data_IF_449837347516
#
_entry.id   IF_449837347516
#
_cell.length_a   1.000
_cell.length_b   1.000
_cell.length_c   1.000
_cell.angle_alpha   90.00
_cell.angle_beta   90.00
_cell.angle_gamma   90.00
#
_symmetry.space_group_name_H-M   'P 1'
#
loop_
_entity.id
_entity.type
_entity.pdbx_description
1 polymer ?
#
# COMPACT_ATOMS: atom_id res chain seq x y z
N UNK A 1 34.22 -1.38 -43.23
CA UNK A 1 33.61 -2.26 -45.15
C UNK A 1 34.25 -3.10 -45.04
N UNK A 2 33.48 -4.43 -44.05
CA UNK A 2 34.12 -5.87 -44.31
C UNK A 2 34.18 -6.45 -46.18
N UNK A 3 35.21 -6.13 -46.62
CA UNK A 3 35.57 -7.11 -48.24
C UNK A 3 35.49 -7.95 -47.84
N UNK A 4 34.60 -8.78 -48.56
CA UNK A 4 34.14 -10.48 -48.17
C UNK A 4 34.93 -11.19 -50.17
N UNK A 5 35.73 -12.24 -49.40
CA UNK A 5 36.70 -12.45 -50.95
C UNK A 5 35.54 -13.75 -51.08
N UNK A 6 34.51 -13.85 -51.60
CA UNK A 6 33.34 -14.97 -52.22
C UNK A 6 33.33 -14.61 -53.87
N UNK A 7 33.63 -15.48 -54.18
CA UNK A 7 34.12 -15.74 -55.87
C UNK A 7 32.19 -15.64 -56.72
N UNK A 8 31.61 -16.38 -55.64
CA UNK A 8 29.97 -16.79 -56.44
C UNK A 8 28.96 -16.13 -55.15
N UNK A 9 27.71 -15.50 -55.13
CA UNK A 9 26.58 -15.19 -54.26
C UNK A 9 26.43 -16.15 -53.73
N UNK A 10 26.13 -17.71 -54.10
CA UNK A 10 25.72 -18.62 -53.52
C UNK A 10 26.74 -19.08 -52.56
N UNK A 11 28.02 -18.87 -52.83
CA UNK A 11 28.72 -19.02 -51.79
C UNK A 11 28.91 -18.46 -50.71
N UNK A 12 29.04 -16.92 -50.98
CA UNK A 12 28.27 -15.97 -50.77
C UNK A 12 27.21 -15.91 -48.95
N UNK A 13 26.01 -16.86 -49.82
CA UNK A 13 24.42 -17.10 -49.26
C UNK A 13 24.52 -18.23 -48.68
N UNK A 14 25.62 -19.12 -48.66
CA UNK A 14 25.47 -20.43 -48.05
C UNK A 14 26.66 -20.36 -46.51
N UNK A 15 27.65 -19.24 -47.18
CA UNK A 15 28.67 -19.60 -45.76
C UNK A 15 27.96 -19.05 -44.70
N UNK A 16 28.31 -20.41 -43.64
CA UNK A 16 28.34 -19.88 -42.05
C UNK A 16 28.58 -19.15 -41.33
N UNK A 17 27.93 -18.20 -41.07
CA UNK A 17 28.63 -17.03 -39.66
C UNK A 17 28.88 -17.69 -37.90
N UNK A 18 29.89 -16.78 -37.63
CA UNK A 18 30.36 -17.33 -35.92
C UNK A 18 28.82 -17.86 -35.32
N UNK A 19 27.78 -17.64 -35.07
CA UNK A 19 26.69 -17.47 -34.78
C UNK A 19 26.04 -19.03 -35.04
N UNK A 20 26.86 -19.73 -36.02
CA UNK A 20 26.51 -21.32 -36.50
C UNK A 20 25.26 -21.23 -37.59
N UNK A 21 24.26 -19.80 -37.72
CA UNK A 21 23.52 -19.97 -38.87
C UNK A 21 23.88 -19.75 -40.44
N UNK A 22 23.54 -19.90 -41.28
CA UNK A 22 23.91 -19.27 -42.61
C UNK A 22 23.57 -17.90 -43.06
N UNK A 23 24.66 -17.19 -43.60
CA UNK A 23 24.49 -15.88 -44.11
C UNK A 23 23.10 -15.67 -44.46
N UNK A 24 22.30 -16.24 -45.80
CA UNK A 24 20.94 -15.95 -46.09
C UNK A 24 19.99 -16.33 -44.89
N UNK A 25 19.85 -17.82 -44.07
CA UNK A 25 19.43 -17.53 -42.83
C UNK A 25 19.29 -16.56 -41.85
N UNK A 26 20.37 -16.25 -41.83
CA UNK A 26 20.81 -15.13 -40.64
C UNK A 26 19.93 -13.74 -41.41
N UNK A 27 20.28 -13.32 -42.34
CA UNK A 27 20.06 -12.01 -42.85
C UNK A 27 18.32 -12.03 -43.52
N UNK A 28 17.39 -12.66 -43.43
CA UNK A 28 16.35 -12.94 -43.72
C UNK A 28 15.28 -13.81 -42.53
N UNK A 29 15.64 -13.78 -41.45
CA UNK A 29 16.17 -14.29 -40.14
C UNK A 29 14.72 -13.33 -39.73
N UNK A 30 13.34 -12.93 -38.87
CA UNK A 30 12.21 -12.03 -38.42
C UNK A 30 13.57 -11.76 -37.28
N UNK A 31 14.02 -10.37 -37.14
CA UNK A 31 14.07 -9.87 -35.83
C UNK A 31 13.86 -10.63 -34.53
N UNK A 32 14.13 -11.13 -33.67
CA UNK A 32 13.52 -11.69 -32.49
C UNK A 32 12.40 -10.36 -32.10
N UNK A 33 10.99 -10.65 -31.96
CA UNK A 33 10.23 -10.09 -31.33
C UNK A 33 10.37 -9.06 -30.16
N UNK A 34 10.88 -7.59 -30.47
CA UNK A 34 11.68 -6.66 -29.47
C UNK A 34 10.15 -6.98 -28.03
N UNK A 35 10.63 -7.42 -27.36
CA UNK A 35 9.56 -7.62 -25.96
C UNK A 35 10.43 -6.73 -25.21
N UNK A 36 9.26 -6.52 -24.01
CA UNK A 36 9.66 -5.82 -22.73
C UNK A 36 10.65 -6.59 -21.91
N UNK A 37 12.10 -5.90 -21.65
CA UNK A 37 12.98 -7.22 -21.22
C UNK A 37 13.04 -6.36 -19.76
N UNK A 38 12.99 -7.33 -18.42
CA UNK A 38 13.89 -6.58 -17.08
C UNK A 38 15.29 -7.06 -17.45
N UNK A 39 16.11 -5.31 -17.48
CA UNK A 39 17.24 -5.81 -16.68
C UNK A 39 17.61 -6.13 -15.68
N UNK A 40 18.90 -6.79 -15.85
CA UNK A 40 19.46 -6.68 -14.23
C UNK A 40 20.03 -5.75 -13.68
N UNK A 41 20.55 -5.85 -12.89
CA UNK A 41 21.05 -4.74 -12.32
C UNK A 41 22.26 -4.34 -12.71
N UNK A 42 21.91 -2.84 -13.48
CA UNK A 42 22.98 -2.16 -14.23
C UNK A 42 23.82 -1.03 -13.19
N UNK A 43 23.81 -0.64 -12.05
CA UNK A 43 24.43 0.48 -11.56
C UNK A 43 23.82 -0.15 -9.98
N UNK A 44 25.01 -0.06 -9.04
CA UNK A 44 25.00 -0.62 -7.45
C UNK A 44 24.20 0.66 -6.68
N UNK A 45 23.54 1.70 -7.60
CA UNK A 45 22.62 2.46 -7.14
C UNK A 45 20.92 1.66 -6.92
N UNK A 46 20.99 0.82 -7.62
CA UNK A 46 19.94 -0.17 -7.86
C UNK A 46 19.07 -0.76 -6.44
N UNK A 47 17.82 0.20 -6.41
CA UNK A 47 17.27 -0.36 -5.02
C UNK A 47 16.75 -1.89 -5.23
N UNK A 48 16.47 -3.11 -4.20
CA UNK A 48 15.78 -4.07 -4.80
C UNK A 48 14.35 -4.49 -4.82
N UNK A 49 14.04 -2.57 -4.80
CA UNK A 49 12.23 -2.19 -4.83
C UNK A 49 11.84 -1.52 -6.22
N UNK A 50 13.09 -1.62 -7.27
CA UNK A 50 12.97 -1.45 -8.49
C UNK A 50 13.37 -1.83 -9.58
N UNK A 51 12.06 -2.02 -10.67
CA UNK A 51 12.48 -2.83 -12.24
C UNK A 51 12.83 -1.84 -12.87
N UNK A 52 13.91 -2.15 -13.51
CA UNK A 52 14.60 -1.31 -14.72
C UNK A 52 13.86 -2.20 -15.80
N UNK A 53 13.13 -1.57 -17.04
CA UNK A 53 12.89 -2.36 -18.30
C UNK A 53 13.01 -2.17 -19.56
N UNK A 54 13.41 -2.45 -20.44
CA UNK A 54 13.73 -1.73 -21.75
C UNK A 54 12.64 -1.38 -22.46
N UNK A 55 11.98 -0.93 -23.21
CA UNK A 55 11.26 -0.36 -24.08
C UNK A 55 11.23 -0.10 -25.09
N UNK A 56 10.40 -1.23 -26.40
CA UNK A 56 10.57 -0.94 -27.78
C UNK A 56 9.89 -0.18 -27.71
N UNK A 57 10.49 0.95 -28.81
CA UNK A 57 9.23 1.99 -28.94
C UNK A 57 8.44 2.16 -29.96
N UNK A 58 8.86 1.32 -30.91
CA UNK A 58 8.28 0.35 -32.07
C UNK A 58 6.67 0.21 -32.35
N UNK A 59 6.49 -0.21 -30.99
CA UNK A 59 5.25 -1.25 -30.38
C UNK A 59 4.28 -0.18 -29.92
N UNK A 60 3.04 0.01 -30.09
CA UNK A 60 1.56 0.39 -30.24
C UNK A 60 1.63 0.11 -28.24
N UNK A 61 0.96 1.49 -27.48
CA UNK A 61 0.90 1.74 -26.81
C UNK A 61 -0.40 0.48 -25.96
N UNK A 62 -1.21 -0.05 -26.19
CA UNK A 62 -1.79 -0.81 -26.37
C UNK A 62 -1.03 -2.34 -25.97
N UNK A 63 -0.28 -2.37 -26.82
CA UNK A 63 0.58 -4.19 -26.44
C UNK A 63 1.80 -3.51 -25.39
N UNK A 64 2.44 -2.29 -25.21
CA UNK A 64 3.15 -1.77 -24.30
C UNK A 64 2.68 -2.13 -23.06
N UNK A 65 1.56 -1.59 -22.74
CA UNK A 65 0.97 -1.74 -21.23
C UNK A 65 0.02 -3.54 -21.25
N UNK A 66 0.04 -4.11 -21.93
CA UNK A 66 -0.50 -5.62 -21.85
C UNK A 66 1.11 -6.46 -21.21
N UNK A 67 2.01 -5.87 -21.87
CA UNK A 67 3.12 -6.45 -21.55
C UNK A 67 4.13 -6.13 -20.42
N UNK A 68 3.37 -5.01 -19.81
CA UNK A 68 4.24 -4.42 -18.87
C UNK A 68 3.03 -5.11 -17.58
N UNK A 69 2.00 -5.22 -17.64
CA UNK A 69 1.43 -5.93 -17.12
C UNK A 69 1.89 -7.34 -16.42
N UNK A 70 2.15 -7.83 -17.72
CA UNK A 70 2.53 -9.44 -17.78
C UNK A 70 4.59 -9.16 -16.93
N UNK A 71 5.08 -8.58 -17.22
CA UNK A 71 6.36 -8.20 -16.31
C UNK A 71 6.00 -8.00 -15.05
N UNK A 72 4.81 -7.34 -14.72
CA UNK A 72 4.76 -7.30 -13.26
C UNK A 72 4.08 -8.20 -12.62
N UNK A 73 3.35 -9.31 -13.26
CA UNK A 73 2.73 -10.35 -13.42
C UNK A 73 3.84 -11.50 -12.55
N UNK A 74 4.92 -11.61 -13.55
CA UNK A 74 5.91 -12.31 -13.48
C UNK A 74 6.83 -12.21 -12.62
N UNK A 75 6.98 -10.60 -12.08
CA UNK A 75 7.71 -10.68 -10.56
C UNK A 75 6.94 -9.94 -9.69
N UNK A 76 5.57 -11.27 -9.02
CA UNK A 76 4.80 -10.56 -8.23
C UNK A 76 5.20 -10.32 -7.16
N UNK A 77 6.18 -11.22 -6.00
CA UNK A 77 7.30 -11.59 -5.05
C UNK A 77 7.95 -9.97 -4.96
N UNK A 78 8.57 -9.33 -6.15
CA UNK A 78 9.15 -8.40 -5.69
C UNK A 78 8.41 -7.17 -5.63
N UNK A 79 7.24 -7.53 -6.58
CA UNK A 79 6.34 -6.33 -6.21
C UNK A 79 5.36 -6.19 -5.37
N UNK A 80 5.31 -7.00 -4.50
CA UNK A 80 4.60 -7.49 -3.22
C UNK A 80 5.78 -6.91 -1.88
N UNK A 81 7.05 -7.30 -1.97
CA UNK A 81 7.82 -6.75 -1.36
C UNK A 81 8.46 -5.63 -1.12
N UNK A 82 7.88 -4.76 -2.45
CA UNK A 82 8.29 -3.58 -2.29
C UNK A 82 7.00 -3.04 -1.95
N UNK A 83 6.24 -3.08 -1.76
CA UNK A 83 4.57 -2.42 -1.77
C UNK A 83 4.72 -2.90 0.06
N UNK A 84 4.94 -3.93 0.93
CA UNK A 84 4.62 -3.73 2.04
C UNK A 84 6.15 -3.53 2.89
N UNK A 85 6.82 -2.95 2.55
CA UNK A 85 8.10 -2.27 2.72
C UNK A 85 7.75 -0.98 3.64
N UNK A 86 7.63 -0.58 4.68
CA UNK A 86 7.54 0.72 5.41
C UNK A 86 8.70 1.58 4.95
N UNK A 87 7.90 2.90 4.17
CA UNK A 87 8.95 3.99 3.43
C UNK A 87 9.11 5.19 5.06
N UNK A 88 8.12 4.72 6.16
CA UNK A 88 8.18 5.74 7.23
C UNK A 88 9.80 6.49 7.74
N UNK A 89 9.40 7.69 7.81
CA UNK A 89 10.83 7.91 8.08
C UNK A 89 11.45 7.58 10.05
N UNK A 90 10.63 6.91 10.62
CA UNK A 90 10.75 6.61 11.68
C UNK A 90 10.62 4.87 11.75
N UNK A 91 11.19 4.19 13.35
CA UNK A 91 10.67 2.95 13.15
C UNK A 91 9.46 2.59 13.60
N UNK A 92 9.12 1.98 12.40
CA UNK A 92 7.47 1.47 12.88
C UNK A 92 7.59 -0.41 13.61
N UNK A 93 7.20 -0.08 14.84
CA UNK A 93 7.36 -1.11 15.02
C UNK A 93 6.28 -2.51 15.11
N UNK A 94 4.85 -1.74 14.95
CA UNK A 94 3.75 -2.93 13.95
C UNK A 94 3.01 -2.24 13.04
N UNK A 95 2.30 -2.68 12.01
CA UNK A 95 1.65 -2.32 11.32
C UNK A 95 0.49 -2.08 11.82
N UNK A 96 0.02 -0.95 11.77
CA UNK A 96 -1.66 -0.14 12.58
C UNK A 96 -2.49 0.51 11.00
N UNK A 97 -4.00 0.48 11.55
CA UNK A 97 -4.59 1.06 10.40
C UNK A 97 -4.74 2.61 10.97
N UNK A 98 -4.21 3.41 9.54
CA UNK A 98 -4.05 4.76 9.74
C UNK A 98 -5.19 5.60 10.68
N UNK A 99 -6.39 5.01 10.21
CA UNK A 99 -7.64 5.67 10.74
C UNK A 99 -8.04 5.43 12.59
N UNK A 100 -7.32 4.47 12.64
CA UNK A 100 -7.72 3.75 14.18
C UNK A 100 -6.40 4.79 15.05
N UNK A 101 -5.34 5.20 14.20
CA UNK A 101 -4.27 5.39 15.34
C UNK A 101 -4.33 6.94 15.37
N UNK A 102 -5.16 7.68 14.40
CA UNK A 102 -5.36 8.99 14.11
C UNK A 102 -6.27 9.21 15.20
N UNK A 103 -7.91 8.57 15.13
CA UNK A 103 -8.37 8.85 16.11
C UNK A 103 -8.23 8.52 17.53
N UNK A 104 -7.66 7.40 18.31
CA UNK A 104 -6.61 7.27 19.47
C UNK A 104 -5.91 8.06 20.02
N UNK A 105 -5.34 8.89 18.53
CA UNK A 105 -4.65 10.11 19.16
C UNK A 105 -5.34 11.40 19.50
N UNK A 106 -6.20 11.90 18.71
CA UNK A 106 -7.22 13.07 18.80
C UNK A 106 -8.29 12.30 20.21
N UNK A 107 -8.55 11.54 20.46
CA UNK A 107 -8.84 11.04 21.60
C UNK A 107 -7.51 11.53 23.16
N UNK A 108 -6.65 11.56 22.54
CA UNK A 108 -5.18 11.75 23.49
C UNK A 108 -5.99 12.84 23.96
N UNK A 109 -5.50 13.78 22.80
CA UNK A 109 -5.42 15.26 22.81
C UNK A 109 -7.00 15.50 23.42
N UNK A 110 -7.84 15.41 23.19
CA UNK A 110 -9.47 15.50 23.88
C UNK A 110 -9.21 14.99 25.51
N UNK A 111 -8.50 14.47 25.95
CA UNK A 111 -8.56 14.18 27.20
C UNK A 111 -7.32 14.78 27.58
N UNK A 112 -6.15 15.26 27.28
CA UNK A 112 -5.44 16.12 27.96
C UNK A 112 -6.36 17.34 28.02
N UNK A 113 -7.01 17.95 27.07
CA UNK A 113 -7.45 19.55 27.08
C UNK A 113 -8.25 19.04 27.91
N UNK A 114 -8.95 18.06 28.26
CA UNK A 114 -10.54 18.60 28.90
C UNK A 114 -10.46 17.11 30.00
N UNK A 115 -10.21 16.59 31.04
CA UNK A 115 -9.81 15.97 31.69
C UNK A 115 -10.62 16.24 32.91
N UNK A 116 -10.49 17.14 33.50
CA UNK A 116 -11.23 17.47 34.58
C UNK A 116 -12.40 18.37 34.06
N UNK A 117 -12.47 18.92 33.14
CA UNK A 117 -13.91 19.84 32.44
C UNK A 117 -15.07 19.17 32.12
N UNK A 118 -15.27 18.04 31.35
CA UNK A 118 -16.25 17.50 30.66
C UNK A 118 -16.21 15.68 31.26
N UNK A 119 -17.18 14.99 31.03
CA UNK A 119 -17.51 14.09 31.19
C UNK A 119 -16.72 13.35 30.05
N UNK A 120 -16.39 12.16 29.83
CA UNK A 120 -15.92 10.94 29.06
C UNK A 120 -16.77 10.94 27.57
N UNK A 121 -18.09 10.61 28.19
CA UNK A 121 -18.94 11.02 27.29
C UNK A 121 -18.87 12.07 25.99
N UNK A 122 -18.57 12.92 26.65
CA UNK A 122 -18.99 14.18 26.04
C UNK A 122 -17.82 14.53 25.02
N UNK A 123 -16.45 14.22 25.95
CA UNK A 123 -15.18 13.94 25.28
C UNK A 123 -15.20 12.83 24.07
N UNK A 124 -15.91 11.85 24.02
CA UNK A 124 -16.11 11.21 23.38
C UNK A 124 -16.51 11.68 21.83
N UNK A 125 -17.51 12.51 22.00
CA UNK A 125 -18.19 13.48 20.89
C UNK A 125 -17.46 14.10 20.33
N UNK A 126 -16.75 15.02 20.79
CA UNK A 126 -15.69 16.09 20.46
C UNK A 126 -14.59 15.58 19.94
N UNK A 127 -14.62 14.13 20.22
CA UNK A 127 -12.93 13.19 19.84
C UNK A 127 -13.70 12.75 18.34
N UNK A 128 -14.73 12.55 17.83
CA UNK A 128 -15.73 12.30 17.02
C UNK A 128 -15.67 10.59 16.65
N UNK A 129 -16.05 9.76 17.96
CA UNK A 129 -16.49 8.95 17.83
C UNK A 129 -17.32 8.27 17.67
N UNK A 130 -18.04 7.82 16.87
CA UNK A 130 -18.84 6.96 16.26
C UNK A 130 -19.43 5.91 16.99
N UNK A 131 -20.56 6.15 17.76
CA UNK A 131 -20.76 4.91 18.67
C UNK A 131 -22.35 4.92 18.06
N UNK A 132 -22.99 3.60 18.15
CA UNK A 132 -24.45 3.25 17.69
C UNK A 132 -25.72 3.62 18.86
N UNK A 133 -26.32 4.76 17.66
CA UNK A 133 -27.47 5.36 19.34
C UNK A 133 -28.81 4.50 19.48
N UNK A 134 -28.55 3.58 18.76
CA UNK A 134 -30.18 2.36 18.53
C UNK A 134 -29.74 1.97 19.64
N UNK A 135 -30.85 1.32 20.64
CA UNK A 135 -31.19 0.64 21.10
C UNK A 135 -32.37 0.03 21.30
N UNK A 136 -32.28 -1.10 21.57
CA UNK A 136 -33.91 -1.47 21.05
C UNK A 136 -34.48 -1.74 20.02
N UNK A 137 -34.10 -0.96 19.00
CA UNK A 137 -34.69 -0.16 17.93
C UNK A 137 -35.11 1.24 17.71
N UNK A 138 -35.29 1.48 19.21
CA UNK A 138 -35.66 2.64 19.29
C UNK A 138 -33.95 3.67 19.37
N UNK A 139 -34.23 5.53 19.14
CA UNK A 139 -33.13 6.33 19.49
C UNK A 139 -33.70 7.07 20.41
N UNK A 140 -33.13 8.06 21.06
CA UNK A 140 -33.24 8.89 22.20
C UNK A 140 -34.10 10.39 21.10
N UNK A 141 -33.48 10.47 19.60
CA UNK A 141 -34.35 11.35 18.95
C UNK A 141 -36.22 10.79 18.62
N UNK A 142 -36.74 9.50 18.49
CA UNK A 142 -37.48 9.17 17.87
C UNK A 142 -38.75 8.79 19.44
N UNK A 143 -38.08 8.92 20.48
CA UNK A 143 -38.48 8.90 22.00
C UNK A 143 -38.91 10.14 22.27
N UNK A 144 -38.16 10.94 21.72
CA UNK A 144 -38.38 12.78 22.36
C UNK A 144 -39.57 13.33 21.20
N UNK A 145 -39.66 12.30 20.00
CA UNK A 145 -40.55 13.37 19.19
C UNK A 145 -42.06 12.50 19.78
N UNK A 146 -41.95 10.83 20.25
CA UNK A 146 -43.31 10.54 21.17
C UNK A 146 -43.73 11.09 22.19
N UNK A 147 -42.94 11.73 23.18
CA UNK A 147 -43.07 12.14 24.08
C UNK A 147 -42.83 11.04 25.08
N UNK A 148 -42.12 10.05 24.63
CA UNK A 148 -41.78 8.83 25.67
C UNK A 148 -40.54 8.90 26.29
N UNK A 149 -40.32 8.28 27.62
CA UNK A 149 -39.71 8.29 28.64
C UNK A 149 -38.12 7.59 27.93
N UNK A 150 -36.92 8.58 27.78
CA UNK A 150 -35.75 7.81 26.90
C UNK A 150 -34.18 8.23 27.35
N UNK A 151 -34.49 8.20 29.11
CA UNK A 151 -33.53 7.81 29.89
C UNK A 151 -32.27 6.61 29.86
N UNK A 152 -33.17 5.63 30.08
CA UNK A 152 -32.27 4.53 29.46
C UNK A 152 -32.03 3.97 28.27
N UNK A 153 -32.26 4.57 27.42
CA UNK A 153 -31.68 4.57 25.92
C UNK A 153 -30.56 5.56 26.17
N UNK A 154 -30.68 7.12 26.80
CA UNK A 154 -29.81 7.70 26.84
C UNK A 154 -28.69 7.06 27.93
N UNK A 155 -28.54 6.69 29.16
CA UNK A 155 -27.95 5.96 29.77
C UNK A 155 -26.76 5.14 28.96
N UNK A 156 -27.46 3.94 28.39
CA UNK A 156 -27.06 2.98 26.97
C UNK A 156 -26.07 3.61 26.11
N UNK A 157 -26.58 4.78 25.33
CA UNK A 157 -25.27 5.25 24.36
C UNK A 157 -24.39 5.84 24.94
N UNK A 158 -24.76 7.08 26.33
CA UNK A 158 -23.43 7.49 27.16
C UNK A 158 -22.37 6.29 27.26
N UNK A 159 -23.17 5.52 28.14
CA UNK A 159 -21.95 3.70 28.47
C UNK A 159 -21.38 2.97 27.16
N UNK A 160 -22.26 3.46 26.05
CA UNK A 160 -21.27 2.77 24.65
C UNK A 160 -20.15 4.08 24.60
N UNK A 161 -20.66 5.45 24.86
CA UNK A 161 -19.47 6.26 24.30
C UNK A 161 -18.72 6.56 25.10
N UNK A 162 -18.80 5.90 26.55
CA UNK A 162 -17.55 6.16 27.75
C UNK A 162 -16.32 4.71 27.14
N UNK A 163 -17.19 3.54 27.24
CA UNK A 163 -16.10 2.26 26.64
C UNK A 163 -15.63 2.31 25.58
N UNK A 164 -15.99 3.55 24.36
CA UNK A 164 -15.46 3.37 23.53
C UNK A 164 -14.55 4.43 23.24
N UNK A 165 -14.50 5.42 24.12
CA UNK A 165 -13.07 6.43 25.08
C UNK A 165 -12.12 5.65 25.74
N UNK A 166 -12.83 5.28 26.46
CA UNK A 166 -11.83 4.37 27.74
C UNK A 166 -10.54 3.26 26.63
N UNK A 167 -11.51 2.54 25.78
CA UNK A 167 -10.95 1.36 24.67
C UNK A 167 -9.90 2.35 23.75
N UNK A 168 -9.96 3.53 23.16
CA UNK A 168 -8.73 4.38 22.78
C UNK A 168 -8.09 4.79 23.75
N UNK A 169 -8.31 5.42 24.72
CA UNK A 169 -7.27 6.23 26.04
C UNK A 169 -6.21 5.07 26.30
N UNK A 170 -6.58 4.05 26.42
CA UNK A 170 -5.70 3.06 26.89
C UNK A 170 -5.26 2.28 25.75
N UNK A 171 -5.53 2.64 24.56
CA UNK A 171 -4.27 2.29 23.32
C UNK A 171 -3.83 3.75 23.07
N UNK A 172 -4.06 4.29 23.31
CA UNK A 172 -3.08 5.62 23.43
C UNK A 172 -2.35 5.59 24.18
N UNK A 173 -2.53 5.58 25.84
CA UNK A 173 -1.20 5.14 26.52
C UNK A 173 -0.39 4.32 26.48
N UNK A 174 -0.76 2.77 25.69
CA UNK A 174 0.10 1.77 25.04
C UNK A 174 1.21 3.34 24.08
N UNK A 175 0.40 3.56 22.94
CA UNK A 175 1.49 3.99 22.39
C UNK A 175 2.35 5.25 22.68
N UNK A 176 1.99 6.15 23.49
CA UNK A 176 3.29 6.79 24.17
C UNK A 176 3.69 6.06 24.96
N UNK A 177 3.90 5.15 26.12
CA UNK A 177 4.56 4.30 26.69
C UNK A 177 5.33 3.63 25.74
N UNK A 178 4.88 3.70 24.25
CA UNK A 178 6.00 3.20 23.78
C UNK A 178 7.33 3.88 22.96
N UNK A 179 6.32 4.81 22.66
CA UNK A 179 7.43 6.23 21.73
C UNK A 179 8.28 6.12 23.24
N UNK A 180 8.12 6.42 24.09
CA UNK A 180 9.38 6.79 25.22
C UNK A 180 10.42 5.26 24.87
N UNK A 181 10.39 4.14 24.40
CA UNK A 181 10.85 3.37 24.25
C UNK A 181 11.74 2.65 22.55
N UNK A 182 11.69 3.68 22.35
CA UNK A 182 11.27 4.30 20.67
C UNK A 182 10.85 2.84 19.79
N UNK A 183 9.81 2.35 19.97
CA UNK A 183 9.02 1.38 19.52
C UNK A 183 7.60 2.19 19.13
N UNK A 184 7.36 2.58 18.09
CA UNK A 184 5.75 3.07 17.65
C UNK A 184 5.70 2.99 16.33
N UNK A 185 3.88 2.73 15.80
CA UNK A 185 2.68 2.73 17.09
C UNK A 185 3.09 1.10 17.15
N UNK A 186 3.19 0.48 18.20
CA UNK A 186 3.23 -0.82 19.20
C UNK A 186 2.12 -0.33 20.72
N UNK A 187 1.28 -1.45 20.47
CA UNK A 187 0.07 -1.58 21.52
C UNK A 187 0.63 -2.76 22.12
N UNK A 188 0.53 -2.90 23.89
CA UNK A 188 0.06 -3.82 24.69
C UNK A 188 -0.91 -4.82 24.59
N UNK A 189 -1.07 -6.20 24.05
CA UNK A 189 -2.32 -6.72 24.11
C UNK A 189 -2.56 -7.11 25.30
#
# INVERSE_FOLDING_TARGET
>A
MHTYDTTDFWSWWTETLDNGWKRGEFLFAEPAARRMTVQGKVLNTQTDDTLIVTIPLEVRTPQLIKNLRKVLEDNKEKVSNARNKSRALYPVASSVRLSTLHQTLQVWDTWNEHKHRKKKYEQAALAGIYVNNVVNGETVESLKRADLPYGDVQQEVRRRQIMAFNRYLTAANDYIENVGKGRFPLRNK
#
